data_IF_347174487844
#
_entry.id   IF_347174487844
#
_cell.length_a   1.000
_cell.length_b   1.000
_cell.length_c   1.000
_cell.angle_alpha   90.00
_cell.angle_beta   90.00
_cell.angle_gamma   90.00
#
_symmetry.space_group_name_H-M   'P 1'
#
loop_
_entity.id
_entity.type
_entity.pdbx_description
1 polymer ?
#
# COMPACT_ATOMS: atom_id res chain seq x y z
N UNK A 1 -32.55 -20.82 -56.94
CA UNK A 1 -32.20 -19.17 -57.34
C UNK A 1 -32.66 -18.97 -55.90
N UNK A 2 -31.04 -18.03 -55.18
CA UNK A 2 -30.77 -17.63 -53.95
C UNK A 2 -29.48 -16.30 -54.04
N UNK A 3 -30.93 -15.46 -53.92
CA UNK A 3 -30.70 -13.82 -53.62
C UNK A 3 -28.99 -13.67 -52.73
N UNK A 4 -28.03 -13.15 -52.99
CA UNK A 4 -27.29 -12.38 -52.60
C UNK A 4 -27.66 -11.27 -52.00
N UNK A 5 -27.50 -10.70 -50.80
CA UNK A 5 -27.90 -9.48 -50.31
C UNK A 5 -26.80 -8.76 -50.37
N UNK A 6 -27.78 -7.22 -50.57
CA UNK A 6 -26.83 -6.30 -51.30
C UNK A 6 -25.68 -5.42 -50.09
N UNK A 7 -24.11 -5.11 -50.62
CA UNK A 7 -22.98 -4.53 -49.80
C UNK A 7 -24.01 -3.33 -49.52
N UNK A 8 -23.57 -3.43 -48.30
CA UNK A 8 -23.55 -1.44 -47.55
C UNK A 8 -22.56 -1.17 -47.50
N UNK A 9 -22.25 0.27 -48.09
CA UNK A 9 -21.55 0.68 -48.39
C UNK A 9 -21.10 1.53 -47.61
N UNK A 10 -19.01 1.85 -47.01
CA UNK A 10 -18.64 2.43 -46.15
C UNK A 10 -18.71 3.67 -46.03
N UNK A 11 -19.91 4.63 -46.36
CA UNK A 11 -20.20 5.73 -46.52
C UNK A 11 -21.13 6.51 -45.05
N UNK A 12 -22.03 4.90 -45.15
CA UNK A 12 -22.94 5.33 -43.75
C UNK A 12 -23.06 5.44 -42.30
N UNK A 13 -21.75 5.27 -41.60
CA UNK A 13 -21.00 5.13 -40.35
C UNK A 13 -20.46 6.33 -40.24
N UNK A 14 -20.36 7.56 -41.11
CA UNK A 14 -19.66 8.81 -40.93
C UNK A 14 -20.50 10.26 -40.43
N UNK A 15 -22.47 9.47 -39.76
CA UNK A 15 -23.15 10.61 -39.69
C UNK A 15 -23.45 10.58 -38.44
N UNK A 16 -23.70 9.44 -37.39
CA UNK A 16 -24.18 9.41 -35.65
C UNK A 16 -24.00 10.24 -35.11
N UNK A 17 -24.32 11.39 -35.00
CA UNK A 17 -23.37 13.04 -33.62
C UNK A 17 -24.22 11.48 -32.03
N UNK A 18 -23.16 11.89 -31.58
CA UNK A 18 -23.30 11.73 -30.32
C UNK A 18 -24.38 12.83 -29.48
N UNK A 19 -25.11 12.52 -28.38
CA UNK A 19 -25.60 13.52 -27.51
C UNK A 19 -24.70 14.34 -26.79
N UNK A 20 -24.80 15.85 -27.16
CA UNK A 20 -23.93 17.08 -27.03
C UNK A 20 -23.70 17.14 -25.14
N UNK A 21 -24.88 16.44 -24.24
CA UNK A 21 -24.91 17.04 -22.78
C UNK A 21 -23.74 16.58 -22.08
N UNK A 22 -22.73 15.34 -22.59
CA UNK A 22 -21.46 15.02 -21.44
C UNK A 22 -20.44 15.51 -21.75
N UNK A 23 -20.33 16.69 -22.22
CA UNK A 23 -19.25 17.39 -22.82
C UNK A 23 -18.97 18.37 -21.58
N UNK A 24 -19.43 18.13 -20.55
CA UNK A 24 -19.03 19.45 -19.00
C UNK A 24 -17.81 18.69 -17.84
N UNK A 25 -17.83 17.13 -18.05
CA UNK A 25 -16.73 16.62 -16.81
C UNK A 25 -15.09 16.35 -17.71
N UNK A 26 -14.55 17.12 -18.28
CA UNK A 26 -13.62 16.76 -19.55
C UNK A 26 -12.32 18.51 -19.47
N UNK A 27 -12.86 18.81 -19.19
CA UNK A 27 -11.93 20.71 -19.11
C UNK A 27 -11.38 21.45 -18.15
N UNK A 28 -10.78 20.62 -17.27
CA UNK A 28 -9.85 21.52 -16.23
C UNK A 28 -9.05 20.38 -15.38
N UNK A 29 -8.13 20.07 -16.13
CA UNK A 29 -6.64 20.18 -15.73
C UNK A 29 -5.40 19.65 -16.77
N UNK A 30 -5.24 20.62 -17.55
CA UNK A 30 -3.84 20.43 -18.39
C UNK A 30 -3.49 22.20 -18.22
N UNK A 31 -3.05 22.43 -16.82
CA UNK A 31 -1.68 23.40 -16.83
C UNK A 31 -0.93 23.47 -15.52
N UNK A 32 0.06 22.41 -15.27
CA UNK A 32 1.13 23.27 -14.53
C UNK A 32 2.40 21.94 -14.23
N UNK A 33 3.07 22.58 -15.74
CA UNK A 33 4.01 21.62 -15.32
C UNK A 33 4.83 21.94 -14.22
N UNK A 34 5.70 20.69 -13.88
CA UNK A 34 7.55 20.53 -12.97
C UNK A 34 7.35 18.92 -13.05
N UNK A 35 8.28 18.99 -13.73
CA UNK A 35 8.73 18.09 -13.59
C UNK A 35 9.25 17.13 -12.71
N UNK A 36 8.91 16.19 -12.24
CA UNK A 36 9.50 15.55 -11.35
C UNK A 36 10.57 14.67 -11.81
N UNK A 37 12.14 14.89 -10.77
CA UNK A 37 13.05 14.02 -11.01
C UNK A 37 13.04 12.43 -10.99
N UNK A 38 13.12 11.15 -12.01
CA UNK A 38 13.24 10.37 -11.40
C UNK A 38 14.74 10.05 -10.80
N UNK A 39 14.65 10.10 -9.31
CA UNK A 39 15.77 9.52 -8.91
C UNK A 39 15.30 8.51 -7.85
N UNK A 40 15.61 7.30 -8.32
CA UNK A 40 15.71 5.94 -8.07
C UNK A 40 16.50 6.62 -6.12
N UNK A 41 15.95 6.11 -4.80
CA UNK A 41 16.75 6.40 -4.18
C UNK A 41 17.18 4.87 -3.61
N UNK A 42 18.74 4.85 -3.88
CA UNK A 42 19.50 3.58 -3.53
C UNK A 42 19.65 4.20 -2.28
N UNK A 43 19.02 3.28 -0.89
CA UNK A 43 19.26 3.23 0.49
C UNK A 43 20.86 2.80 0.48
N UNK A 44 21.94 3.41 0.18
CA UNK A 44 23.16 2.97 0.59
C UNK A 44 23.37 2.80 1.95
N UNK A 45 23.54 1.49 2.15
CA UNK A 45 24.24 0.99 3.78
C UNK A 45 25.60 1.65 3.77
N UNK A 46 25.77 2.27 4.75
CA UNK A 46 26.49 2.69 5.23
C UNK A 46 27.11 1.91 6.43
N UNK A 47 27.34 0.81 6.05
CA UNK A 47 28.50 -0.34 7.09
C UNK A 47 29.63 0.77 7.96
N UNK A 48 29.11 0.89 9.11
CA UNK A 48 30.18 1.41 9.93
C UNK A 48 31.57 0.29 10.03
N UNK A 49 32.22 0.60 8.98
CA UNK A 49 33.39 -0.50 9.13
C UNK A 49 34.33 0.30 10.07
N UNK A 50 34.78 -0.92 10.90
CA UNK A 50 35.97 -0.69 11.76
C UNK A 50 37.16 -0.36 11.19
N UNK A 51 37.20 0.89 11.43
CA UNK A 51 38.77 1.19 10.85
C UNK A 51 39.65 1.71 12.17
N UNK A 52 40.70 1.56 11.65
CA UNK A 52 41.85 1.59 13.20
C UNK A 52 42.69 2.48 12.99
N UNK A 53 43.11 4.05 13.20
CA UNK A 53 44.18 4.31 13.16
C UNK A 53 44.90 5.19 12.16
N UNK A 54 45.50 6.58 12.45
CA UNK A 54 46.42 6.38 13.55
C UNK A 54 46.32 8.26 14.28
N UNK A 55 47.31 8.31 15.22
CA UNK A 55 47.47 8.81 16.09
C UNK A 55 47.77 10.85 15.45
N UNK A 56 46.86 11.83 15.93
CA UNK A 56 48.33 13.13 15.29
C UNK A 56 48.15 13.64 16.88
N UNK A 57 49.93 13.88 17.18
CA UNK A 57 50.80 14.08 18.00
C UNK A 57 50.71 15.25 18.82
N UNK A 58 50.72 15.29 19.96
CA UNK A 58 51.23 16.27 20.64
C UNK A 58 50.05 17.40 21.50
N UNK A 59 49.46 17.74 22.46
CA UNK A 59 49.64 18.36 23.52
C UNK A 59 49.94 17.55 25.00
N UNK A 60 51.03 17.17 25.13
CA UNK A 60 51.52 16.63 26.81
C UNK A 60 51.09 17.35 27.43
N UNK A 61 49.87 17.65 28.72
CA UNK A 61 49.73 18.33 29.49
C UNK A 61 49.54 17.28 31.02
N UNK A 62 50.39 17.20 31.15
CA UNK A 62 50.22 15.87 32.32
C UNK A 62 49.20 16.08 33.41
N UNK A 63 48.51 15.32 32.98
CA UNK A 63 47.71 14.35 34.06
C UNK A 63 47.84 14.08 35.42
N UNK A 64 48.17 14.75 36.13
CA UNK A 64 48.27 13.72 37.64
C UNK A 64 47.15 12.98 37.57
N UNK A 65 46.97 11.84 38.73
CA UNK A 65 46.20 11.06 39.34
C UNK A 65 45.44 11.98 40.14
N UNK A 66 44.21 12.77 39.65
CA UNK A 66 43.76 13.40 41.30
C UNK A 66 42.94 12.26 41.69
N UNK A 67 43.26 11.17 42.97
CA UNK A 67 42.73 10.66 43.86
C UNK A 67 41.39 11.59 44.68
N UNK A 68 40.11 11.73 44.37
CA UNK A 68 39.28 12.45 44.58
C UNK A 68 38.55 11.57 45.32
N UNK A 69 38.84 11.29 46.43
CA UNK A 69 37.89 10.15 47.42
C UNK A 69 36.87 10.86 47.69
N UNK A 70 35.57 10.54 47.02
CA UNK A 70 34.12 11.17 46.94
C UNK A 70 33.88 10.63 48.63
N UNK A 71 33.99 10.72 49.43
CA UNK A 71 33.34 10.49 51.03
C UNK A 71 31.59 10.77 50.53
N UNK A 72 30.78 10.14 51.35
CA UNK A 72 29.45 10.47 50.50
C UNK A 72 28.91 11.30 51.85
N UNK A 73 28.95 12.45 52.03
CA UNK A 73 28.34 13.12 52.82
C UNK A 73 26.39 13.65 52.69
N UNK A 74 26.05 12.61 53.47
CA UNK A 74 24.46 12.64 53.40
C UNK A 74 24.39 14.34 54.07
N UNK A 75 23.19 15.08 52.94
CA UNK A 75 23.14 16.59 52.97
C UNK A 75 21.58 16.44 53.29
N UNK A 76 21.76 16.97 54.68
CA UNK A 76 20.30 17.70 55.43
C UNK A 76 19.94 18.81 54.44
N UNK A 77 18.97 18.93 53.91
CA UNK A 77 18.07 19.63 53.08
C UNK A 77 18.04 21.24 53.73
N UNK A 78 18.58 21.13 54.95
CA UNK A 78 18.06 22.66 55.47
C UNK A 78 18.92 23.79 55.92
N UNK A 79 20.20 23.81 55.64
CA UNK A 79 21.39 24.86 56.33
C UNK A 79 21.69 26.12 55.76
N UNK A 80 21.94 26.83 56.13
CA UNK A 80 22.04 28.46 55.30
C UNK A 80 23.42 28.32 54.38
N UNK A 81 23.17 28.45 53.41
CA UNK A 81 24.14 28.53 52.11
C UNK A 81 25.30 29.79 52.40
N UNK A 82 26.65 29.91 52.57
CA UNK A 82 27.10 30.87 52.29
C UNK A 82 27.04 31.84 51.26
N UNK A 83 27.23 33.23 51.21
CA UNK A 83 26.93 34.27 49.82
C UNK A 83 27.71 33.62 48.91
N UNK A 84 28.61 33.48 48.88
CA UNK A 84 29.71 32.62 47.70
C UNK A 84 29.15 31.53 46.95
N UNK A 85 28.50 30.65 47.74
CA UNK A 85 27.50 29.43 47.23
C UNK A 85 26.74 29.42 46.79
N UNK A 86 25.97 30.80 47.14
CA UNK A 86 24.42 30.92 46.59
C UNK A 86 24.11 31.96 44.91
N UNK A 87 26.03 32.84 45.08
CA UNK A 87 26.50 33.11 43.41
C UNK A 87 26.90 32.13 42.82
N UNK A 88 27.95 31.17 43.30
CA UNK A 88 28.38 30.43 41.95
C UNK A 88 26.73 29.58 42.15
N UNK A 89 25.70 29.31 42.47
CA UNK A 89 24.58 28.48 42.16
C UNK A 89 24.12 29.37 41.30
N UNK A 90 23.49 30.36 41.37
CA UNK A 90 23.24 31.63 40.51
C UNK A 90 23.85 31.66 39.14
N UNK A 91 25.34 31.32 39.38
CA UNK A 91 26.11 32.23 37.68
C UNK A 91 25.53 30.34 37.14
N UNK A 92 25.84 29.91 37.75
CA UNK A 92 25.24 27.81 36.86
C UNK A 92 23.82 28.06 36.63
N UNK A 93 22.91 28.68 37.36
CA UNK A 93 21.54 28.64 36.87
C UNK A 93 21.43 29.54 35.72
N UNK A 94 22.54 30.51 35.71
CA UNK A 94 22.23 31.58 34.56
C UNK A 94 22.62 30.93 33.13
N UNK A 95 23.68 30.45 33.36
CA UNK A 95 24.28 29.37 31.82
C UNK A 95 23.31 27.95 31.52
N UNK A 96 23.21 27.65 32.69
CA UNK A 96 22.74 25.94 32.20
C UNK A 96 20.97 25.91 32.02
N UNK A 97 19.99 26.77 32.82
CA UNK A 97 18.47 27.27 32.85
C UNK A 97 18.35 27.56 31.50
N UNK A 98 18.79 28.55 30.36
CA UNK A 98 18.28 29.17 29.28
C UNK A 98 18.46 27.57 28.47
N UNK A 99 19.93 26.97 28.55
CA UNK A 99 20.37 26.08 27.66
C UNK A 99 19.22 24.80 27.73
N UNK A 100 18.89 24.27 28.74
CA UNK A 100 17.97 23.35 28.88
C UNK A 100 16.43 23.83 28.08
N UNK A 101 15.94 24.74 28.84
CA UNK A 101 14.83 25.72 28.37
C UNK A 101 14.55 25.24 26.74
N UNK A 102 15.57 26.09 25.46
CA UNK A 102 15.63 25.95 24.62
C UNK A 102 15.72 24.49 23.68
N UNK A 103 16.69 23.83 23.96
CA UNK A 103 17.10 22.30 24.22
C UNK A 103 15.06 21.33 24.01
N UNK A 104 14.66 21.85 25.57
CA UNK A 104 13.44 21.07 25.67
C UNK A 104 12.29 21.38 25.10
N UNK A 105 12.57 22.47 24.14
CA UNK A 105 11.28 23.06 22.85
C UNK A 105 11.82 22.95 21.87
N UNK A 106 12.96 22.84 21.81
CA UNK A 106 13.36 22.04 19.86
C UNK A 106 13.02 20.53 19.99
N UNK A 107 13.44 19.72 21.42
CA UNK A 107 13.14 18.24 21.45
C UNK A 107 11.58 18.21 21.51
N UNK A 108 10.78 18.86 22.13
CA UNK A 108 9.30 18.73 21.64
C UNK A 108 8.47 19.29 21.02
N UNK A 109 9.30 20.16 19.62
CA UNK A 109 8.70 20.92 18.12
C UNK A 109 9.71 19.75 17.42
N UNK A 110 10.44 18.83 17.51
CA UNK A 110 11.11 17.65 16.54
C UNK A 110 10.44 16.71 16.76
N UNK A 111 10.01 16.27 17.73
CA UNK A 111 9.09 14.87 18.45
C UNK A 111 8.09 14.95 17.96
N UNK A 112 7.38 16.28 17.50
CA UNK A 112 6.06 16.34 16.85
C UNK A 112 6.08 16.45 15.17
N UNK A 113 7.12 17.11 14.95
CA UNK A 113 7.58 17.76 13.67
C UNK A 113 7.99 15.68 12.70
N UNK A 114 8.13 15.11 13.65
CA UNK A 114 8.71 13.60 13.02
C UNK A 114 7.68 12.87 13.25
N UNK A 115 6.57 12.51 14.30
CA UNK A 115 5.54 11.96 14.31
C UNK A 115 4.84 12.72 13.08
N UNK A 116 4.14 13.91 13.24
CA UNK A 116 3.79 14.14 12.25
C UNK A 116 4.11 13.84 10.80
N UNK A 117 5.08 14.16 10.11
CA UNK A 117 5.49 13.69 8.95
C UNK A 117 5.71 12.17 8.70
N UNK A 118 6.24 11.08 9.80
CA UNK A 118 5.74 9.78 9.81
C UNK A 118 4.63 9.09 9.72
N UNK A 119 3.87 10.23 10.06
CA UNK A 119 2.02 9.42 10.33
C UNK A 119 1.80 9.77 8.85
N UNK A 120 2.09 10.99 8.41
CA UNK A 120 1.65 11.76 6.69
C UNK A 120 1.81 10.98 6.04
N UNK A 121 3.46 10.80 6.33
CA UNK A 121 3.93 9.51 4.79
C UNK A 121 3.31 8.34 4.78
N UNK A 122 3.04 7.61 6.26
CA UNK A 122 2.37 6.26 5.90
C UNK A 122 0.97 6.60 5.54
N UNK A 123 -0.10 8.13 5.57
CA UNK A 123 -1.17 7.86 5.42
C UNK A 123 -0.83 8.43 3.77
N UNK A 124 -0.05 8.60 3.39
CA UNK A 124 -0.13 8.81 1.86
C UNK A 124 0.31 7.67 1.55
N UNK A 125 0.70 7.04 2.31
CA UNK A 125 1.41 5.25 1.38
C UNK A 125 0.16 4.41 1.86
N UNK A 126 -0.77 4.82 2.54
CA UNK A 126 -1.98 3.34 2.38
C UNK A 126 -3.15 4.36 1.77
N UNK A 127 -2.80 5.37 1.48
CA UNK A 127 -3.99 5.87 0.59
C UNK A 127 -3.45 5.67 -0.92
N UNK A 128 -2.48 5.98 -1.47
CA UNK A 128 -1.95 5.34 -2.77
C UNK A 128 -1.94 4.05 -2.86
N UNK A 129 -1.81 2.99 -2.18
CA UNK A 129 -2.19 1.78 -2.32
C UNK A 129 -3.83 1.62 -1.91
N UNK A 130 -4.56 2.11 -1.50
CA UNK A 130 -5.83 1.89 -1.36
C UNK A 130 -6.11 2.41 -2.72
N UNK A 131 -5.97 3.64 -3.48
CA UNK A 131 -5.76 3.48 -4.71
C UNK A 131 -5.79 3.05 -5.73
N UNK A 132 -4.79 2.04 -5.64
CA UNK A 132 -4.31 1.04 -6.74
C UNK A 132 -5.11 -0.03 -6.72
N UNK A 133 -5.12 -0.63 -5.48
CA UNK A 133 -6.28 -1.33 -5.14
C UNK A 133 -7.70 -1.47 -5.75
N UNK A 134 -8.82 -0.24 -5.14
CA UNK A 134 -9.67 0.23 -5.71
C UNK A 134 -9.46 0.01 -7.42
N UNK A 135 -8.71 1.00 -8.14
CA UNK A 135 -8.49 0.69 -9.45
C UNK A 135 -8.50 -0.53 -9.87
N UNK A 136 -7.53 -1.93 -9.65
CA UNK A 136 -7.50 -2.87 -9.76
C UNK A 136 -8.82 -4.14 -9.90
N UNK A 137 -9.67 -3.71 -7.99
CA UNK A 137 -10.71 -4.26 -8.11
C UNK A 137 -11.99 -3.67 -9.25
N UNK A 138 -11.89 -2.20 -9.67
CA UNK A 138 -12.86 -1.96 -10.33
C UNK A 138 -12.70 -2.70 -11.74
N UNK A 139 -11.46 -2.55 -12.26
CA UNK A 139 -10.89 -2.98 -13.75
C UNK A 139 -11.26 -4.65 -13.69
N UNK A 140 -10.83 -5.59 -12.34
CA UNK A 140 -11.63 -7.00 -12.28
C UNK A 140 -12.91 -7.24 -12.39
N UNK A 141 -13.68 -6.08 -12.21
CA UNK A 141 -15.07 -5.90 -11.85
C UNK A 141 -15.62 -5.88 -13.08
N UNK A 142 -14.85 -4.79 -14.21
CA UNK A 142 -15.66 -4.67 -15.24
C UNK A 142 -15.45 -5.81 -16.14
N UNK A 143 -14.37 -6.76 -16.28
CA UNK A 143 -13.43 -7.70 -16.77
C UNK A 143 -14.50 -8.84 -16.75
N UNK A 144 -15.05 -8.93 -15.51
CA UNK A 144 -15.93 -10.23 -14.88
C UNK A 144 -17.69 -9.67 -15.96
N UNK A 145 -17.87 -8.39 -15.86
CA UNK A 145 -18.61 -8.42 -16.50
C UNK A 145 -18.89 -8.31 -17.70
N UNK A 146 -17.52 -7.98 -18.86
CA UNK A 146 -17.99 -8.35 -19.94
C UNK A 146 -17.54 -9.86 -20.43
N UNK A 147 -16.62 -10.28 -19.43
CA UNK A 147 -16.63 -12.53 -19.65
C UNK A 147 -18.19 -12.35 -19.40
N UNK A 148 -18.71 -12.16 -18.44
CA UNK A 148 -19.79 -13.01 -18.27
C UNK A 148 -21.21 -12.54 -19.16
N UNK A 149 -20.55 -10.98 -19.97
CA UNK A 149 -21.77 -11.13 -21.60
C UNK A 149 -21.31 -11.53 -22.73
N UNK A 150 -20.60 -12.42 -22.49
CA UNK A 150 -19.58 -13.21 -24.06
C UNK A 150 -21.26 -13.79 -24.94
N UNK A 151 -21.28 -13.64 -25.67
CA UNK A 151 -22.72 -13.91 -26.24
C UNK A 151 -22.50 -16.09 -26.75
N UNK A 152 -21.34 -16.54 -26.47
CA UNK A 152 -21.33 -17.80 -26.14
C UNK A 152 -21.34 -18.28 -24.66
N UNK A 153 -21.61 -17.57 -23.48
CA UNK A 153 -22.15 -17.69 -22.35
C UNK A 153 -23.64 -17.27 -21.72
N UNK A 154 -23.62 -16.02 -22.62
CA UNK A 154 -25.50 -15.41 -22.11
C UNK A 154 -26.12 -15.57 -23.22
N UNK A 155 -26.10 -16.16 -23.85
CA UNK A 155 -27.24 -16.09 -25.52
C UNK A 155 -26.97 -17.77 -25.67
N UNK A 156 -28.38 -18.30 -25.41
CA UNK A 156 -29.26 -19.27 -24.95
C UNK A 156 -28.73 -20.22 -26.06
N UNK A 157 -29.02 -19.63 -27.55
CA UNK A 157 -28.62 -20.50 -28.60
C UNK A 157 -27.31 -20.38 -28.90
N UNK A 158 -26.40 -19.79 -28.82
CA UNK A 158 -25.15 -19.41 -28.90
C UNK A 158 -24.20 -20.76 -28.15
N UNK A 159 -24.56 -20.21 -26.81
CA UNK A 159 -24.54 -21.37 -24.88
C UNK A 159 -24.62 -22.80 -25.68
N UNK A 160 -25.81 -22.78 -26.72
CA UNK A 160 -26.22 -24.82 -26.82
C UNK A 160 -25.44 -24.94 -27.87
N UNK A 161 -25.27 -24.18 -28.87
CA UNK A 161 -24.72 -24.67 -29.96
C UNK A 161 -22.68 -24.67 -30.11
N UNK A 162 -22.51 -23.54 -29.59
CA UNK A 162 -20.58 -23.77 -29.70
C UNK A 162 -20.26 -25.05 -28.85
N UNK A 163 -19.33 -25.47 -29.31
CA UNK A 163 -18.49 -26.30 -28.69
C UNK A 163 -18.00 -26.55 -26.87
N UNK A 164 -17.91 -26.74 -26.58
CA UNK A 164 -17.18 -26.60 -25.25
C UNK A 164 -15.76 -26.00 -25.28
N UNK A 165 -14.79 -26.88 -26.04
CA UNK A 165 -13.74 -26.09 -26.63
C UNK A 165 -13.33 -24.98 -27.20
N UNK A 166 -14.42 -24.90 -27.99
CA UNK A 166 -14.45 -23.53 -28.63
C UNK A 166 -14.41 -22.39 -27.12
N UNK A 167 -15.45 -22.33 -26.64
CA UNK A 167 -15.63 -21.80 -25.47
C UNK A 167 -14.51 -21.64 -24.55
N UNK A 168 -13.61 -22.65 -24.41
CA UNK A 168 -12.64 -22.44 -23.58
C UNK A 168 -11.24 -21.74 -23.95
N UNK A 169 -11.37 -21.67 -25.47
CA UNK A 169 -10.51 -21.41 -26.46
C UNK A 169 -10.58 -19.73 -26.06
N UNK A 170 -12.04 -19.60 -26.20
CA UNK A 170 -12.10 -17.80 -26.12
C UNK A 170 -11.98 -17.30 -24.75
N UNK A 171 -12.49 -17.75 -23.27
CA UNK A 171 -11.97 -17.99 -22.18
C UNK A 171 -10.17 -18.00 -21.88
N UNK A 172 -9.18 -18.60 -22.91
CA UNK A 172 -7.99 -18.93 -22.51
C UNK A 172 -7.13 -17.43 -23.49
N UNK A 173 -8.01 -17.18 -24.40
CA UNK A 173 -7.36 -15.76 -25.42
C UNK A 173 -7.71 -14.32 -24.23
N UNK A 174 -8.61 -14.21 -23.08
CA UNK A 174 -8.63 -13.58 -21.75
C UNK A 174 -7.46 -13.60 -21.05
N UNK A 175 -7.12 -14.64 -20.57
CA UNK A 175 -6.30 -15.46 -19.82
C UNK A 175 -4.62 -14.43 -20.92
N UNK A 176 -5.00 -15.06 -21.42
CA UNK A 176 -3.13 -14.68 -22.31
C UNK A 176 -2.80 -12.95 -22.52
N UNK A 177 -4.25 -12.68 -23.05
CA UNK A 177 -4.47 -11.13 -22.64
C UNK A 177 -4.02 -10.51 -21.78
N UNK A 178 -4.92 -10.83 -20.71
CA UNK A 178 -4.93 -9.96 -19.49
C UNK A 178 -3.73 -9.98 -18.72
N UNK A 179 -3.37 -11.49 -18.65
CA UNK A 179 -1.70 -12.17 -17.74
C UNK A 179 -2.04 -12.11 -16.12
N UNK A 180 -3.07 -11.32 -15.98
CA UNK A 180 -3.41 -11.04 -14.83
C UNK A 180 -4.09 -12.29 -13.71
N UNK A 181 -4.56 -13.08 -14.35
CA UNK A 181 -5.44 -14.27 -14.46
C UNK A 181 -5.04 -15.45 -14.77
N UNK A 182 -5.30 -16.56 -13.46
CA UNK A 182 -4.64 -18.03 -13.57
C UNK A 182 -5.38 -18.96 -14.20
N UNK A 183 -6.91 -18.69 -13.75
CA UNK A 183 -7.82 -19.54 -14.50
C UNK A 183 -9.36 -18.52 -14.47
N UNK A 184 -10.05 -19.08 -15.38
CA UNK A 184 -11.20 -18.56 -15.07
C UNK A 184 -12.25 -19.86 -15.50
N UNK A 185 -13.19 -19.93 -14.59
CA UNK A 185 -14.30 -20.95 -14.81
C UNK A 185 -15.67 -20.44 -14.54
N UNK A 186 -16.55 -21.11 -15.37
CA UNK A 186 -17.94 -20.55 -15.46
C UNK A 186 -18.95 -21.74 -15.07
N UNK A 187 -19.42 -21.35 -13.72
CA UNK A 187 -20.52 -21.99 -13.55
C UNK A 187 -21.55 -22.28 -13.24
N UNK A 188 -22.45 -23.04 -13.40
CA UNK A 188 -23.87 -23.17 -13.41
C UNK A 188 -24.62 -23.38 -11.91
N UNK A 189 -25.91 -22.37 -12.17
CA UNK A 189 -26.89 -22.48 -10.95
C UNK A 189 -26.94 -23.34 -9.87
N UNK A 190 -26.39 -24.60 -10.55
CA UNK A 190 -25.93 -26.06 -9.41
C UNK A 190 -24.66 -26.13 -8.80
N UNK A 191 -23.92 -25.05 -8.89
CA UNK A 191 -22.25 -25.13 -8.68
C UNK A 191 -21.48 -25.96 -9.56
N UNK A 192 -22.00 -26.56 -10.65
CA UNK A 192 -21.09 -27.50 -11.23
C UNK A 192 -20.19 -26.32 -12.24
N UNK A 193 -18.99 -26.68 -12.08
CA UNK A 193 -18.13 -25.93 -13.84
C UNK A 193 -18.37 -26.39 -14.96
N UNK A 194 -18.84 -25.79 -15.67
CA UNK A 194 -19.24 -25.74 -16.82
C UNK A 194 -18.16 -25.96 -18.16
N UNK A 195 -17.78 -24.48 -17.94
CA UNK A 195 -16.36 -24.02 -18.66
C UNK A 195 -14.99 -23.71 -18.02
N UNK A 196 -13.94 -23.97 -17.93
CA UNK A 196 -12.92 -23.59 -17.65
C UNK A 196 -11.58 -23.75 -18.65
N UNK A 197 -10.55 -22.77 -18.23
CA UNK A 197 -9.36 -22.01 -18.66
C UNK A 197 -8.75 -21.82 -17.58
N UNK A 198 -6.80 -21.89 -18.25
CA UNK A 198 -5.86 -21.69 -17.81
C UNK A 198 -4.99 -22.57 -16.55
N UNK A 199 -6.48 -23.31 -15.93
CA UNK A 199 -6.51 -24.67 -14.79
C UNK A 199 -6.74 -25.92 -15.36
N UNK A 200 -5.45 -26.88 -15.43
CA UNK A 200 -6.25 -28.38 -15.64
C UNK A 200 -7.24 -29.00 -14.38
N UNK A 201 -7.18 -28.37 -13.04
CA UNK A 201 -7.67 -28.89 -11.87
C UNK A 201 -9.11 -28.31 -11.85
N UNK A 202 -9.72 -29.05 -12.39
CA UNK A 202 -11.42 -29.10 -12.14
C UNK A 202 -11.85 -28.81 -10.72
N UNK A 203 -12.23 -27.87 -10.37
CA UNK A 203 -12.76 -27.47 -9.27
C UNK A 203 -13.73 -28.34 -9.11
N UNK A 204 -14.26 -28.71 -7.79
CA UNK A 204 -15.21 -28.96 -6.90
C UNK A 204 -16.70 -28.39 -7.20
N UNK A 205 -17.79 -29.19 -6.90
CA UNK A 205 -19.25 -28.49 -6.92
C UNK A 205 -19.24 -27.39 -5.71
N UNK A 206 -19.26 -25.83 -6.47
CA UNK A 206 -19.20 -24.71 -5.46
C UNK A 206 -20.39 -24.45 -4.47
N UNK A 207 -21.32 -25.03 -4.26
CA UNK A 207 -22.54 -25.49 -3.74
C UNK A 207 -22.57 -26.40 -2.89
N UNK A 208 -22.09 -27.44 -2.94
CA UNK A 208 -21.56 -28.29 -2.25
C UNK A 208 -20.34 -27.64 -0.86
N UNK A 209 -19.34 -27.35 -1.61
CA UNK A 209 -18.25 -26.90 -0.68
C UNK A 209 -18.68 -25.48 -0.25
N UNK A 210 -19.78 -25.13 -0.30
CA UNK A 210 -19.87 -23.57 0.13
C UNK A 210 -19.55 -22.34 0.59
N UNK A 211 -18.57 -22.03 -1.16
CA UNK A 211 -17.51 -21.26 -1.83
C UNK A 211 -18.47 -19.92 -1.08
N UNK A 212 -18.02 -18.94 -0.14
CA UNK A 212 -18.36 -17.66 0.23
C UNK A 212 -18.49 -16.41 -0.80
N UNK A 213 -17.81 -16.43 -2.06
CA UNK A 213 -17.95 -15.65 -2.96
C UNK A 213 -19.11 -16.13 -4.19
N UNK A 214 -19.30 -17.14 -4.03
CA UNK A 214 -20.50 -18.28 -4.97
C UNK A 214 -22.07 -18.23 -4.71
N UNK A 215 -22.08 -18.32 -2.99
CA UNK A 215 -23.21 -17.30 -2.38
C UNK A 215 -23.40 -16.18 -2.28
N UNK A 216 -22.86 -15.40 -2.34
CA UNK A 216 -22.91 -14.03 -2.43
C UNK A 216 -22.89 -13.19 -3.62
N UNK A 217 -22.63 -14.21 -4.80
CA UNK A 217 -23.21 -13.64 -5.99
C UNK A 217 -24.28 -14.15 -6.08
N UNK A 218 -24.74 -15.15 -5.83
CA UNK A 218 -26.45 -16.22 -5.85
C UNK A 218 -27.23 -15.27 -4.58
N UNK A 219 -26.71 -14.25 -3.74
CA UNK A 219 -27.82 -13.76 -3.05
C UNK A 219 -27.74 -12.11 -4.07
N UNK A 220 -26.96 -11.43 -4.08
CA UNK A 220 -26.94 -10.33 -4.66
C UNK A 220 -26.81 -10.23 -6.08
N UNK A 221 -26.29 -10.95 -6.88
CA UNK A 221 -26.84 -10.89 -8.12
C UNK A 221 -25.54 -10.42 -8.91
N UNK A 222 -24.55 -9.50 -8.05
CA UNK A 222 -23.50 -9.00 -8.46
C UNK A 222 -21.68 -9.89 -7.95
N UNK A 223 -21.07 -9.21 -8.66
CA UNK A 223 -19.57 -9.68 -8.82
C UNK A 223 -19.54 -9.69 -7.16
N UNK A 224 -18.72 -10.95 -6.53
CA UNK A 224 -17.75 -11.25 -5.31
C UNK A 224 -16.64 -11.50 -5.29
N UNK A 225 -15.66 -11.32 -4.19
CA UNK A 225 -14.45 -11.59 -4.15
C UNK A 225 -14.17 -12.16 -2.89
N UNK A 226 -13.05 -13.10 -2.97
CA UNK A 226 -12.64 -13.55 -1.50
C UNK A 226 -12.56 -12.79 -0.63
N UNK A 227 -12.78 -13.12 0.79
CA UNK A 227 -12.26 -12.47 1.84
C UNK A 227 -10.82 -12.58 2.18
N UNK A 228 -10.09 -13.50 1.51
CA UNK A 228 -8.73 -14.01 1.92
C UNK A 228 -8.15 -13.79 0.43
N UNK A 229 -7.00 -12.81 0.13
CA UNK A 229 -6.19 -13.43 -0.45
C UNK A 229 -5.54 -14.14 -0.14
N UNK A 230 -5.37 -15.70 -0.39
CA UNK A 230 -4.24 -16.72 -0.52
C UNK A 230 -3.33 -15.88 -1.23
N UNK A 231 -2.41 -14.95 -0.18
CA UNK A 231 -1.14 -14.54 -0.15
C UNK A 231 -0.31 -16.20 0.38
N UNK A 232 0.41 -16.58 -0.91
CA UNK A 232 1.32 -17.32 -0.72
C UNK A 232 1.97 -17.83 0.71
N UNK A 233 2.06 -18.86 1.28
CA UNK A 233 3.01 -18.73 2.51
C UNK A 233 4.25 -17.94 2.41
N UNK A 234 4.14 -16.79 2.76
CA UNK A 234 5.56 -16.05 3.02
C UNK A 234 5.31 -15.75 4.26
N UNK A 235 6.04 -15.60 5.45
CA UNK A 235 6.04 -15.39 6.50
C UNK A 235 6.05 -13.84 6.90
N UNK A 236 4.45 -13.10 6.85
CA UNK A 236 4.29 -12.30 7.42
C UNK A 236 5.01 -11.98 8.84
N UNK A 237 5.25 -11.12 9.27
CA UNK A 237 6.38 -10.01 10.05
C UNK A 237 5.63 -10.57 11.39
N UNK A 238 5.56 -11.75 12.07
CA UNK A 238 5.59 -11.75 13.63
C UNK A 238 6.74 -10.91 14.53
N UNK A 239 7.28 -10.23 14.35
CA UNK A 239 8.42 -10.18 14.96
C UNK A 239 8.73 -8.37 14.75
N UNK A 240 7.02 -7.67 14.45
CA UNK A 240 7.38 -6.42 15.13
C UNK A 240 6.51 -6.10 16.40
N UNK A 241 7.98 -5.80 17.82
CA UNK A 241 7.47 -5.28 18.90
C UNK A 241 6.71 -4.03 19.00
N UNK A 242 5.46 -4.42 19.20
CA UNK A 242 4.22 -2.97 19.35
C UNK A 242 4.87 -2.85 21.00
N UNK A 243 5.61 -2.10 21.22
CA UNK A 243 5.73 -1.61 22.34
C UNK A 243 5.46 0.22 22.50
N UNK A 244 4.39 0.52 22.74
CA UNK A 244 3.67 1.53 23.47
C UNK A 244 2.21 1.16 23.93
N UNK A 245 2.50 0.83 25.15
CA UNK A 245 1.12 1.07 26.31
C UNK A 245 0.96 2.55 26.81
N UNK A 246 0.19 2.89 26.25
CA UNK A 246 -0.36 4.39 26.29
C UNK A 246 -1.40 4.05 27.51
N UNK A 247 -0.60 4.71 28.73
CA UNK A 247 -1.35 4.23 30.24
C UNK A 247 -1.35 5.66 30.35
N UNK A 248 -3.11 6.58 29.93
CA UNK A 248 -3.95 7.83 30.22
C UNK A 248 -3.52 7.33 31.79
N UNK A 249 -3.08 8.68 32.55
CA UNK A 249 -3.95 9.30 33.68
C UNK A 249 -3.99 10.49 33.37
#
# INVERSE_FOLDING_TARGET
MTQIPPKSDPKDFANSRLPEDDRAFLTDQTASGDELPTQAFYVESEAIADDKEPLLESEEAAIEPWEHQATPRKSGWGQKLNLKTKAAVLALAIGIIPAVAIGSIGYYAASQSETRQVFAAKKTQVDALSQVLTNFLAERYGDIQVMADLSVLADPRLRNTTSLQEKQARLEQYIKSYKVYESIVVIDMKGNPIVQAGSNDRPANFLEKKVDYYMEVLKTGRPAHSQRPSIGEHPVLEDLPFMGKCKGK
#
